data_IF_186161287634
#
_entry.id   IF_186161287634
#
_cell.length_a   1.000
_cell.length_b   1.000
_cell.length_c   1.000
_cell.angle_alpha   90.00
_cell.angle_beta   90.00
_cell.angle_gamma   90.00
#
_symmetry.space_group_name_H-M   'P 1'
#
loop_
_entity.id
_entity.type
_entity.pdbx_description
1 polymer ?
#
# COMPACT_ATOMS: atom_id res chain seq x y z
N UNK A 1 9.91 13.94 22.19
CA UNK A 1 9.64 13.67 21.16
C UNK A 1 8.38 14.34 20.65
N UNK A 2 7.48 14.42 19.49
CA UNK A 2 6.45 15.37 19.09
C UNK A 2 5.77 13.76 18.87
N UNK A 3 4.18 13.82 19.58
CA UNK A 3 3.36 12.49 19.45
C UNK A 3 2.91 12.14 18.22
N UNK A 4 3.17 10.84 17.77
CA UNK A 4 2.82 10.49 16.13
C UNK A 4 1.14 11.06 16.08
N UNK A 5 1.51 11.43 14.67
CA UNK A 5 0.39 11.97 13.75
C UNK A 5 -0.48 10.85 13.69
N UNK A 6 -0.35 9.98 13.06
CA UNK A 6 -0.63 8.42 12.61
C UNK A 6 0.01 7.43 13.07
N UNK A 7 -0.98 5.67 12.78
CA UNK A 7 -0.84 4.83 12.82
C UNK A 7 -1.13 4.47 11.74
N UNK A 8 0.77 3.64 11.20
CA UNK A 8 0.38 2.70 10.02
C UNK A 8 0.52 1.42 10.30
N UNK A 9 -0.48 0.85 9.77
CA UNK A 9 -0.96 -0.48 9.91
C UNK A 9 -0.14 -1.36 8.83
N UNK A 10 0.97 -1.25 9.06
CA UNK A 10 1.71 -1.88 7.46
C UNK A 10 2.85 -2.17 7.62
N UNK A 11 3.40 -3.59 7.66
CA UNK A 11 5.12 -3.68 7.83
C UNK A 11 5.86 -3.31 6.80
N UNK A 12 4.96 -2.74 5.26
CA UNK A 12 5.86 -2.50 4.47
C UNK A 12 6.90 -1.34 4.25
N UNK A 13 8.43 -1.52 4.16
CA UNK A 13 9.39 -0.36 3.90
C UNK A 13 8.81 1.00 2.83
N UNK A 14 8.48 0.87 2.02
CA UNK A 14 7.74 1.75 0.61
C UNK A 14 6.78 2.42 1.46
N UNK A 15 5.82 1.65 1.72
CA UNK A 15 5.06 2.50 2.52
C UNK A 15 5.68 3.56 3.50
N UNK A 16 6.32 2.73 4.58
CA UNK A 16 7.07 4.12 5.56
C UNK A 16 7.79 5.06 5.26
N UNK A 17 8.68 4.12 4.22
CA UNK A 17 9.65 5.34 3.46
C UNK A 17 8.99 6.97 2.90
N UNK A 18 7.93 6.27 2.14
CA UNK A 18 7.07 7.04 1.64
C UNK A 18 6.93 8.60 3.04
N UNK A 19 5.99 7.65 4.05
CA UNK A 19 5.34 8.44 5.00
C UNK A 19 6.45 9.24 5.51
N UNK A 20 8.06 8.84 5.70
CA UNK A 20 9.07 9.63 6.12
C UNK A 20 9.52 10.98 5.09
N UNK A 21 9.42 10.30 3.53
CA UNK A 21 9.69 11.36 2.71
C UNK A 21 8.78 12.81 2.91
N UNK A 22 7.68 12.46 2.87
CA UNK A 22 6.14 13.79 2.88
C UNK A 22 6.30 14.04 4.23
N UNK A 23 7.07 13.81 5.43
CA UNK A 23 7.27 14.64 6.68
C UNK A 23 6.15 14.23 7.87
N UNK A 24 5.24 12.96 7.24
CA UNK A 24 4.25 12.79 8.30
C UNK A 24 5.25 12.01 9.56
N UNK A 25 4.58 11.99 10.72
CA UNK A 25 5.02 11.94 12.17
C UNK A 25 4.38 10.45 12.51
N UNK A 26 4.66 9.61 12.64
CA UNK A 26 3.69 8.14 12.40
C UNK A 26 4.35 7.21 13.14
N UNK A 27 3.74 6.51 14.13
CA UNK A 27 4.29 5.35 14.36
C UNK A 27 4.13 3.64 13.54
N UNK A 28 4.79 3.05 13.44
CA UNK A 28 4.49 1.60 12.66
C UNK A 28 3.93 0.52 13.52
N UNK A 29 2.92 0.04 13.31
CA UNK A 29 2.25 -1.18 13.76
C UNK A 29 2.15 -2.18 12.85
N UNK A 30 2.76 -3.26 12.66
CA UNK A 30 2.21 -4.63 11.65
C UNK A 30 1.25 -4.83 11.94
N UNK A 31 0.07 -4.99 11.13
CA UNK A 31 -1.12 -5.94 11.03
C UNK A 31 -1.29 -7.64 10.70
N UNK A 32 -1.57 -8.27 11.51
CA UNK A 32 -1.84 -9.52 11.13
C UNK A 32 -2.41 -10.22 10.59
N UNK A 33 -3.86 -9.54 10.26
CA UNK A 33 -5.24 -9.21 9.38
C UNK A 33 -5.01 -10.85 8.40
N UNK A 34 -5.50 -11.21 8.63
CA UNK A 34 -6.00 -12.36 6.90
C UNK A 34 -6.42 -11.37 5.71
N UNK A 35 -5.53 -11.32 4.72
CA UNK A 35 -5.71 -10.98 3.38
C UNK A 35 -6.51 -11.73 2.76
N UNK A 36 -6.87 -11.00 1.74
CA UNK A 36 -8.34 -11.46 0.82
C UNK A 36 -7.49 -11.55 -0.41
N UNK A 37 -7.24 -12.85 -0.89
CA UNK A 37 -6.18 -12.85 -2.43
C UNK A 37 -7.39 -13.06 -3.63
N UNK A 38 -8.63 -12.78 -3.72
CA UNK A 38 -9.41 -13.08 -4.75
C UNK A 38 -10.68 -12.97 -4.44
N UNK A 39 -11.57 -12.21 -5.94
CA UNK A 39 -12.30 -11.57 -6.11
C UNK A 39 -12.07 -10.31 -7.34
N UNK A 40 -13.03 -9.41 -6.84
CA UNK A 40 -12.65 -7.75 -7.52
C UNK A 40 -12.02 -7.07 -7.14
N UNK A 41 -10.80 -6.86 -7.86
CA UNK A 41 -9.43 -6.16 -7.19
C UNK A 41 -9.45 -5.02 -6.48
N UNK A 42 -10.47 -4.28 -7.15
CA UNK A 42 -11.00 -2.96 -6.32
C UNK A 42 -11.75 -3.07 -4.76
N UNK A 43 -12.45 -4.09 -4.49
CA UNK A 43 -12.69 -4.61 -3.74
C UNK A 43 -11.91 -5.63 -2.90
N UNK A 44 -11.23 -6.31 -2.77
CA UNK A 44 -9.95 -6.65 -2.54
C UNK A 44 -8.90 -5.83 -2.12
N UNK A 45 -8.71 -4.67 -2.06
CA UNK A 45 -7.62 -4.14 -1.62
C UNK A 45 -8.47 -2.86 -0.84
N UNK A 46 -9.80 -2.45 -0.63
CA UNK A 46 -10.23 -1.62 0.25
C UNK A 46 -10.84 -2.84 1.52
N UNK A 47 -10.94 -4.00 1.23
CA UNK A 47 -11.50 -4.76 2.19
C UNK A 47 -10.15 -4.98 3.20
N UNK A 48 -9.28 -5.73 2.60
CA UNK A 48 -7.76 -6.23 2.83
C UNK A 48 -7.17 -4.83 3.57
N UNK A 49 -6.85 -3.58 3.33
CA UNK A 49 -6.57 -2.11 4.02
C UNK A 49 -7.89 -2.12 5.45
N UNK A 50 -9.19 -2.08 5.37
CA UNK A 50 -9.67 -2.15 6.47
C UNK A 50 -9.76 -3.32 7.36
N UNK A 51 -9.40 -4.55 6.68
CA UNK A 51 -8.93 -5.55 7.77
C UNK A 51 -7.78 -4.71 8.79
N UNK A 52 -6.62 -4.44 8.10
CA UNK A 52 -4.87 -4.11 8.42
C UNK A 52 -5.76 -3.11 9.68
N UNK A 53 -6.03 -2.11 9.07
CA UNK A 53 -6.49 -1.38 10.21
C UNK A 53 -7.41 -1.73 11.13
N UNK A 54 -8.38 -2.09 11.20
CA UNK A 54 -9.10 -2.18 12.06
C UNK A 54 -8.73 -3.50 13.12
N UNK A 55 -7.37 -4.13 12.48
CA UNK A 55 -6.79 -5.29 13.21
C UNK A 55 -6.07 -4.77 14.54
N UNK A 56 -5.26 -3.41 14.11
CA UNK A 56 -4.62 -2.30 15.00
C UNK A 56 -5.51 -1.34 15.82
N UNK A 57 -6.17 -0.95 15.13
CA UNK A 57 -7.48 0.19 15.84
C UNK A 57 -8.00 -0.78 17.06
N UNK A 58 -8.02 -1.81 16.90
CA UNK A 58 -8.55 -2.65 17.88
C UNK A 58 -7.64 -3.30 19.65
N UNK A 59 -6.43 -2.85 18.90
CA UNK A 59 -5.76 -3.20 19.81
C UNK A 59 -5.22 -2.14 20.59
N UNK A 60 -5.46 -0.88 20.42
CA UNK A 60 -4.71 -0.02 20.26
C UNK A 60 -6.00 0.71 20.97
N UNK A 61 -7.30 0.49 20.96
CA UNK A 61 -8.48 0.97 22.06
C UNK A 61 -8.37 0.32 23.03
N UNK A 62 -7.84 -0.91 23.20
CA UNK A 62 -7.89 -1.87 24.66
C UNK A 62 -6.61 -1.19 25.52
N UNK A 63 -5.67 -0.08 25.30
CA UNK A 63 -4.44 0.34 25.79
C UNK A 63 -4.70 1.42 25.88
N UNK A 64 -5.38 2.00 25.76
CA UNK A 64 -5.62 3.70 25.59
C UNK A 64 -6.44 4.33 26.88
N UNK A 65 -5.48 4.68 28.07
CA UNK A 65 -6.05 5.36 28.94
C UNK A 65 -6.44 7.11 28.13
N UNK A 66 -7.79 7.76 29.09
CA UNK A 66 -8.11 9.22 28.80
C UNK A 66 -7.13 9.99 28.37
N UNK A 67 -6.70 10.31 27.50
CA UNK A 67 -5.94 12.01 27.26
C UNK A 67 -6.67 13.17 26.38
N UNK A 68 -6.36 13.94 27.25
CA UNK A 68 -7.62 15.22 27.32
C UNK A 68 -7.32 15.53 25.89
N UNK A 69 -8.61 17.03 25.80
CA UNK A 69 -9.19 17.39 25.04
C UNK A 69 -8.46 19.13 24.72
N UNK A 70 -7.89 19.13 23.45
CA UNK A 70 -7.32 20.49 23.37
C UNK A 70 -8.11 21.38 21.79
N UNK A 71 -8.48 22.34 22.25
CA UNK A 71 -8.84 23.60 21.21
C UNK A 71 -7.69 23.49 20.08
N UNK A 72 -8.48 23.30 18.52
CA UNK A 72 -7.32 23.74 17.50
C UNK A 72 -7.98 22.68 16.16
N UNK A 73 -8.20 23.47 15.24
CA UNK A 73 -8.77 22.90 13.39
C UNK A 73 -8.03 21.62 12.99
N UNK A 74 -8.87 20.67 12.44
CA UNK A 74 -8.38 20.06 11.70
C UNK A 74 -7.68 18.64 11.88
N UNK A 75 -7.51 18.72 13.34
CA UNK A 75 -7.22 16.97 13.92
C UNK A 75 -7.83 16.09 14.42
N UNK A 76 -8.53 14.62 14.01
CA UNK A 76 -9.03 13.87 14.62
C UNK A 76 -8.99 14.09 16.32
N UNK A 77 -10.33 14.34 17.12
CA UNK A 77 -10.08 14.25 18.37
C UNK A 77 -10.57 12.92 19.14
N UNK A 78 -9.54 12.76 19.87
CA UNK A 78 -9.73 12.03 20.65
C UNK A 78 -8.74 10.20 20.63
N UNK A 79 -8.34 10.37 19.56
CA UNK A 79 -6.92 9.46 19.52
C UNK A 79 -6.17 9.63 18.18
N UNK A 80 -5.23 8.39 18.04
CA UNK A 80 -4.61 8.57 17.10
C UNK A 80 -5.08 7.59 15.73
N UNK A 81 -5.31 8.55 14.73
CA UNK A 81 -5.47 7.94 13.29
C UNK A 81 -4.85 6.27 12.89
N UNK A 82 -5.58 5.37 12.59
CA UNK A 82 -5.02 4.10 12.22
C UNK A 82 -5.09 4.19 10.48
N UNK A 83 -3.81 4.25 9.74
CA UNK A 83 -3.92 3.94 8.49
C UNK A 83 -3.96 2.76 7.96
N UNK A 84 -4.31 2.17 7.66
CA UNK A 84 -4.47 0.56 6.65
C UNK A 84 -4.52 0.89 5.38
N UNK A 85 -3.51 0.11 4.45
CA UNK A 85 -3.23 0.24 2.89
C UNK A 85 -3.09 -1.33 2.46
N UNK A 86 -3.67 -1.63 1.13
CA UNK A 86 -3.53 -2.61 0.20
C UNK A 86 -3.12 -2.30 -0.89
N UNK A 87 -2.11 -3.42 -1.40
CA UNK A 87 -1.87 -2.94 -2.96
C UNK A 87 -1.97 -4.71 -3.82
N UNK A 88 -2.91 -4.92 -4.75
CA UNK A 88 -2.25 -6.10 -5.26
C UNK A 88 -2.05 -5.61 -6.84
N UNK A 89 -1.76 -6.20 -7.79
CA UNK A 89 -1.69 -6.46 -9.16
C UNK A 89 -2.78 -7.13 -9.72
N UNK A 90 -3.33 -6.66 -11.28
CA UNK A 90 -4.32 -7.42 -11.70
C UNK A 90 -3.74 -7.23 -13.22
N UNK A 91 -4.19 -8.19 -13.88
CA UNK A 91 -4.25 -8.40 -15.43
C UNK A 91 -5.31 -9.45 -15.70
N UNK A 92 -6.38 -8.72 -16.02
CA UNK A 92 -7.96 -9.05 -16.41
C UNK A 92 -8.52 -9.13 -15.01
N UNK A 93 -9.04 -10.36 -15.00
CA UNK A 93 -9.69 -11.35 -13.86
C UNK A 93 -8.43 -11.57 -12.93
N UNK A 94 -7.14 -11.77 -13.02
CA UNK A 94 -6.17 -12.43 -12.23
C UNK A 94 -5.68 -11.33 -11.45
N UNK A 95 -5.64 -11.54 -10.15
CA UNK A 95 -5.08 -11.38 -9.15
C UNK A 95 -3.19 -11.92 -9.15
N UNK A 96 -2.51 -10.95 -9.20
CA UNK A 96 -1.21 -11.26 -8.58
C UNK A 96 -0.88 -10.98 -7.14
N UNK A 97 -0.50 -11.89 -6.47
CA UNK A 97 -0.34 -11.12 -4.83
C UNK A 97 1.32 -11.33 -5.24
N UNK A 98 1.63 -11.51 -3.74
CA UNK A 98 3.18 -11.52 -3.40
C UNK A 98 4.00 -12.92 -3.82
N UNK A 99 4.77 -13.14 -4.55
CA UNK A 99 4.86 -14.61 -5.10
C UNK A 99 5.76 -15.39 -4.28
N UNK A 100 5.59 -16.31 -3.67
CA UNK A 100 6.21 -17.62 -2.85
C UNK A 100 7.44 -17.92 -2.96
N UNK A 101 7.97 -18.13 -4.40
CA UNK A 101 9.01 -18.39 -4.30
C UNK A 101 9.40 -17.81 -5.71
N UNK A 102 11.15 -17.72 -6.37
CA UNK A 102 11.94 -17.68 -7.29
C UNK A 102 11.17 -17.68 -8.90
N UNK A 103 10.21 -19.27 -8.43
CA UNK A 103 9.72 -19.98 -10.07
C UNK A 103 8.29 -18.96 -9.88
N UNK A 104 7.29 -19.10 -9.16
CA UNK A 104 6.44 -18.13 -8.96
C UNK A 104 6.51 -16.88 -9.81
N UNK A 105 7.68 -15.96 -8.86
CA UNK A 105 8.09 -14.71 -9.36
C UNK A 105 8.64 -14.75 -11.23
N UNK A 106 9.34 -15.82 -11.37
CA UNK A 106 9.65 -15.62 -12.95
C UNK A 106 7.75 -16.07 -13.66
N UNK A 107 7.29 -16.40 -13.13
CA UNK A 107 5.58 -16.80 -14.20
C UNK A 107 5.27 -15.38 -14.21
N UNK A 108 5.41 -15.26 -12.37
CA UNK A 108 4.29 -13.73 -12.90
C UNK A 108 4.67 -12.59 -13.38
N UNK A 109 6.33 -12.23 -13.66
CA UNK A 109 7.06 -11.58 -14.56
C UNK A 109 6.04 -12.02 -16.39
N UNK A 110 6.34 -13.17 -16.63
CA UNK A 110 6.02 -14.05 -18.14
C UNK A 110 4.98 -13.51 -18.21
N UNK A 111 3.90 -13.61 -17.23
CA UNK A 111 2.88 -13.28 -17.50
C UNK A 111 2.10 -11.84 -17.60
N UNK A 112 3.12 -10.79 -17.58
CA UNK A 112 3.29 -9.83 -16.93
C UNK A 112 3.67 -8.77 -18.42
N UNK A 113 5.03 -9.52 -18.93
CA UNK A 113 5.89 -9.00 -20.05
C UNK A 113 4.69 -8.49 -21.62
N UNK A 114 4.89 -7.35 -21.91
CA UNK A 114 4.77 -7.12 -23.05
C UNK A 114 2.78 -6.40 -22.62
N UNK A 115 2.91 -6.55 -21.64
CA UNK A 115 1.13 -6.38 -21.47
C UNK A 115 0.84 -4.95 -21.10
N UNK A 116 -0.64 -4.33 -20.46
CA UNK A 116 -0.84 -3.45 -19.56
C UNK A 116 -1.62 -4.32 -18.83
N UNK A 117 -1.29 -4.15 -17.55
CA UNK A 117 -1.69 -4.42 -16.09
C UNK A 117 -2.55 -3.43 -15.15
N UNK A 118 -3.03 -3.75 -14.00
CA UNK A 118 -3.60 -2.54 -13.18
C UNK A 118 -3.00 -2.73 -11.88
N UNK A 119 -2.23 -1.84 -11.49
CA UNK A 119 -2.21 -1.94 -9.98
C UNK A 119 -3.41 -0.99 -9.22
N UNK A 120 -3.74 -1.78 -8.34
CA UNK A 120 -4.78 -1.37 -7.15
C UNK A 120 -4.24 -1.15 -6.08
N UNK A 121 -4.45 -0.09 -5.20
CA UNK A 121 -4.18 0.67 -4.25
C UNK A 121 -5.60 0.89 -3.16
N UNK A 122 -5.95 0.12 -2.46
CA UNK A 122 -6.88 0.69 -1.31
C UNK A 122 -6.22 1.44 0.51
N UNK A 123 -6.54 2.56 0.88
CA UNK A 123 -6.53 2.75 2.01
C UNK A 123 -8.01 2.71 2.80
N UNK A 124 -7.55 2.56 3.87
CA UNK A 124 -8.34 2.38 5.18
C UNK A 124 -7.99 3.58 6.19
N UNK A 125 -8.28 5.01 6.79
CA UNK A 125 -8.38 5.16 7.63
C UNK A 125 -9.17 5.39 8.63
N UNK A 126 -9.42 4.78 10.02
CA UNK A 126 -9.59 5.04 11.41
C UNK A 126 -9.48 5.68 12.08
N UNK A 127 -10.31 6.65 12.21
CA UNK A 127 -10.54 7.94 12.73
C UNK A 127 -11.57 7.86 14.46
N UNK A 128 -11.21 8.58 15.51
CA UNK A 128 -12.28 7.92 16.46
C UNK A 128 -13.34 8.14 16.36
N UNK A 129 -14.27 8.88 15.67
CA UNK A 129 -15.41 9.47 15.15
C UNK A 129 -16.08 8.58 13.60
N UNK A 130 -15.11 8.36 12.67
CA UNK A 130 -15.08 7.93 12.04
C UNK A 130 -14.49 6.91 11.06
N UNK A 131 -14.74 6.17 9.56
CA UNK A 131 -13.74 5.59 9.16
C UNK A 131 -13.93 5.66 7.54
N UNK A 132 -12.88 5.91 6.85
CA UNK A 132 -13.27 6.30 5.58
C UNK A 132 -12.14 5.32 4.90
N UNK A 133 -12.67 5.20 3.97
CA UNK A 133 -11.76 4.02 2.88
C UNK A 133 -11.91 4.65 0.96
N UNK A 134 -11.19 4.72 0.35
CA UNK A 134 -10.91 4.59 -0.91
C UNK A 134 -9.85 3.90 -1.45
N UNK A 135 -9.76 3.67 -2.97
CA UNK A 135 -9.13 3.04 -3.87
C UNK A 135 -9.12 3.39 -5.31
N UNK A 136 -7.75 3.40 -5.54
CA UNK A 136 -6.93 4.26 -6.82
C UNK A 136 -6.64 2.49 -8.01
N UNK A 137 -6.47 3.07 -9.35
CA UNK A 137 -6.07 2.33 -9.80
C UNK A 137 -5.11 3.22 -10.73
N UNK A 138 -3.67 2.14 -11.26
CA UNK A 138 -2.62 2.80 -11.78
C UNK A 138 -2.74 2.02 -12.77
N UNK A 139 -2.32 2.20 -14.34
CA UNK A 139 -1.96 1.57 -15.49
C UNK A 139 -0.77 1.08 -15.60
N UNK A 140 -0.11 0.10 -15.58
CA UNK A 140 1.87 -0.17 -15.82
C UNK A 140 1.22 -1.13 -16.94
N UNK A 141 2.45 -0.98 -17.85
CA UNK A 141 2.64 -1.24 -19.10
C UNK A 141 3.73 -1.87 -18.97
N UNK A 142 4.14 -2.97 -19.09
CA UNK A 142 5.81 -3.96 -19.36
C UNK A 142 6.22 -3.61 -20.68
N UNK A 143 7.33 -3.94 -20.79
CA UNK A 143 8.33 -4.07 -22.25
C UNK A 143 8.09 -5.53 -22.32
N UNK A 144 8.40 -5.98 -23.43
CA UNK A 144 8.39 -7.39 -24.02
C UNK A 144 9.97 -7.25 -23.10
N UNK A 145 9.43 -8.58 -22.60
CA UNK A 145 10.53 -8.95 -21.66
C UNK A 145 11.14 -10.43 -22.39
N UNK A 146 12.51 -10.95 -22.54
CA UNK A 146 13.22 -12.41 -22.63
C UNK A 146 12.90 -12.82 -21.86
N UNK A 147 12.91 -14.24 -21.50
CA UNK A 147 13.74 -14.97 -20.14
C UNK A 147 14.68 -14.97 -19.97
N UNK A 148 15.80 -14.24 -20.70
CA UNK A 148 17.26 -13.69 -19.93
C UNK A 148 16.82 -12.84 -18.87
N UNK A 149 15.94 -11.70 -19.59
CA UNK A 149 15.87 -10.41 -18.64
C UNK A 149 15.04 -10.88 -17.48
N UNK A 150 13.72 -11.53 -17.98
CA UNK A 150 13.15 -12.21 -16.45
C UNK A 150 14.15 -12.91 -15.39
N UNK A 151 14.98 -14.06 -15.75
CA UNK A 151 16.10 -14.23 -14.62
C UNK A 151 16.99 -13.68 -14.07
N UNK A 152 17.44 -12.67 -15.10
CA UNK A 152 18.50 -11.69 -14.27
C UNK A 152 17.83 -10.93 -13.48
N UNK A 153 16.36 -10.64 -13.53
CA UNK A 153 15.45 -9.67 -12.14
C UNK A 153 15.32 -10.23 -11.36
N UNK A 154 15.09 -11.78 -11.36
CA UNK A 154 14.80 -12.58 -10.22
C UNK A 154 15.52 -12.79 -9.59
N UNK A 155 16.80 -13.27 -10.09
CA UNK A 155 18.07 -13.27 -9.92
C UNK A 155 18.71 -12.09 -8.49
N UNK A 156 17.91 -10.79 -8.39
CA UNK A 156 18.18 -9.69 -7.83
C UNK A 156 17.71 -9.68 -6.53
N UNK A 157 16.32 -10.66 -6.23
CA UNK A 157 15.63 -11.06 -5.56
C UNK A 157 14.45 -9.88 -4.96
N UNK A 158 15.03 -8.09 -5.58
CA UNK A 158 13.99 -7.32 -5.65
C UNK A 158 12.29 -7.68 -5.26
N UNK A 159 11.84 -8.70 -6.36
CA UNK A 159 10.48 -8.90 -6.36
C UNK A 159 10.24 -9.31 -4.67
N UNK A 160 11.12 -9.84 -3.99
CA UNK A 160 10.83 -10.39 -2.56
C UNK A 160 9.93 -9.70 -1.94
N UNK A 161 8.22 -10.19 -1.79
CA UNK A 161 7.65 -9.14 -0.77
C UNK A 161 6.69 -8.67 -1.93
N UNK A 162 6.85 -8.23 -3.01
CA UNK A 162 6.06 -7.35 -4.53
C UNK A 162 5.12 -8.22 -4.76
N UNK A 163 3.90 -7.51 -4.94
CA UNK A 163 2.73 -7.82 -5.72
C UNK A 163 3.14 -7.64 -7.12
N UNK A 164 2.43 -9.18 -7.67
CA UNK A 164 3.32 -8.60 -9.01
C UNK A 164 4.61 -9.05 -9.47
N UNK A 165 5.41 -9.51 -8.13
CA UNK A 165 7.09 -9.73 -8.45
C UNK A 165 7.77 -8.89 -9.02
N UNK A 166 7.54 -7.33 -8.62
CA UNK A 166 8.19 -6.43 -9.03
C UNK A 166 8.69 -5.21 -8.40
N UNK A 167 9.62 -4.78 -8.22
CA UNK A 167 9.90 -3.07 -7.28
C UNK A 167 9.88 -1.93 -8.90
N UNK A 168 9.09 -1.26 -8.42
CA UNK A 168 8.74 -0.10 -9.80
C UNK A 168 9.78 1.03 -9.17
N UNK A 169 10.25 0.86 -8.15
CA UNK A 169 11.88 1.66 -7.79
C UNK A 169 12.85 0.22 -8.20
N UNK A 170 14.01 1.12 -8.25
CA UNK A 170 15.13 0.31 -8.52
C UNK A 170 15.19 -0.58 -10.36
N UNK A 171 16.04 -1.47 -10.18
CA UNK A 171 16.18 -2.26 -10.93
C UNK A 171 14.83 -3.00 -11.74
N UNK A 172 13.63 -2.94 -11.29
CA UNK A 172 12.29 -2.83 -11.87
C UNK A 172 11.64 -1.96 -12.80
N UNK A 173 12.66 -0.88 -11.81
CA UNK A 173 11.67 0.43 -13.18
C UNK A 173 11.80 0.38 -14.67
N UNK A 174 13.38 -0.93 -15.18
CA UNK A 174 13.63 -0.88 -16.43
C UNK A 174 12.45 -2.11 -17.12
N UNK A 175 11.65 -2.72 -15.97
CA UNK A 175 10.99 -3.64 -17.04
C UNK A 175 9.58 -2.63 -17.18
N UNK A 176 9.31 -1.58 -16.83
CA UNK A 176 8.55 -0.58 -17.00
C UNK A 176 8.69 0.54 -18.40
N UNK A 177 7.74 0.12 -19.42
CA UNK A 177 7.86 1.49 -20.55
C UNK A 177 6.93 2.78 -20.18
N UNK A 178 5.50 2.60 -19.72
CA UNK A 178 4.90 3.12 -19.02
C UNK A 178 3.86 3.45 -17.61
N UNK A 179 3.39 4.26 -17.51
CA UNK A 179 2.68 4.71 -16.13
C UNK A 179 1.43 5.31 -16.71
N UNK A 180 0.25 5.30 -16.50
CA UNK A 180 -0.94 5.91 -16.65
C UNK A 180 -1.69 6.19 -15.01
N UNK A 181 -1.37 7.11 -14.02
CA UNK A 181 -2.01 6.99 -13.13
C UNK A 181 -0.59 7.54 -11.88
N UNK A 182 -1.21 7.41 -10.90
CA UNK A 182 -0.04 7.49 -9.72
C UNK A 182 1.27 6.56 -9.42
N UNK A 183 1.94 7.27 -9.72
CA UNK A 183 3.26 6.56 -9.25
C UNK A 183 3.40 6.06 -7.95
N UNK A 184 3.26 6.62 -6.98
CA UNK A 184 3.11 6.10 -5.88
C UNK A 184 2.29 5.62 -5.29
N UNK A 185 0.68 5.14 -5.49
CA UNK A 185 0.29 4.34 -5.49
C UNK A 185 0.92 2.56 -6.06
N UNK A 186 1.40 2.85 -6.95
CA UNK A 186 2.50 1.43 -7.71
C UNK A 186 3.23 1.52 -6.84
N UNK A 187 4.06 2.41 -5.92
CA UNK A 187 4.87 1.80 -5.15
C UNK A 187 4.40 1.54 -3.43
N UNK A 188 3.10 1.67 -3.89
CA UNK A 188 2.44 0.64 -2.49
C UNK A 188 1.81 1.84 -1.54
N UNK A 189 1.94 3.40 -1.66
CA UNK A 189 0.82 4.41 -0.96
C UNK A 189 0.40 5.35 -2.00
N UNK A 190 -1.01 5.24 -2.44
CA UNK A 190 -1.36 6.84 -2.55
C UNK A 190 -1.20 7.72 -2.17
N UNK A 191 -0.49 8.45 -1.53
CA UNK A 191 -0.67 9.89 -1.16
C UNK A 191 -1.32 10.72 -1.76
N UNK A 192 -1.59 11.12 -3.10
CA UNK A 192 -3.01 12.07 -3.24
C UNK A 192 -3.92 11.98 -2.83
N UNK A 193 -4.55 10.34 -3.12
CA UNK A 193 -5.67 9.87 -2.32
C UNK A 193 -5.70 9.60 -0.82
N UNK A 194 -4.45 9.52 -0.46
CA UNK A 194 -4.58 9.69 1.36
C UNK A 194 -4.59 11.27 1.77
N UNK A 195 -3.86 12.40 0.95
CA UNK A 195 -4.32 13.73 1.31
C UNK A 195 -5.49 13.99 0.52
N UNK A 196 -6.26 13.83 0.11
CA UNK A 196 -7.89 13.97 0.24
C UNK A 196 -8.37 13.59 1.05
N UNK A 197 -8.26 12.19 1.87
CA UNK A 197 -9.17 12.03 3.15
C UNK A 197 -8.53 12.37 4.11
N UNK A 198 -7.40 13.07 4.55
CA UNK A 198 -6.33 13.22 5.49
C UNK A 198 -5.40 14.53 5.05
N UNK A 199 -6.00 15.65 4.63
CA UNK A 199 -5.00 16.82 4.03
C UNK A 199 -4.40 17.48 5.68
N UNK A 200 -5.14 17.12 6.61
CA UNK A 200 -4.08 17.42 8.32
C UNK A 200 -2.79 16.95 8.35
N UNK A 201 -2.43 15.63 7.41
CA UNK A 201 -1.00 15.23 7.79
C UNK A 201 -0.02 16.29 7.35
N UNK A 202 -0.36 16.86 6.16
CA UNK A 202 1.07 17.81 6.02
C UNK A 202 0.64 19.13 5.83
N UNK A 203 -0.56 19.28 5.67
CA UNK A 203 -0.97 20.49 5.59
C UNK A 203 -1.00 21.70 6.48
N UNK A 204 -0.72 21.57 7.83
CA UNK A 204 -0.91 22.30 9.10
C UNK A 204 -1.27 23.73 9.21
#
# INVERSE_FOLDING_TARGET
MAAPSLILASASPQRRAILEQIGVSFEVRASDADELEQGPPAEVVLENAHRKASAVAGSVAKGGGERGRGPGGGRPRGGVPVLGVDTVVSLGSRIFGKPRDEADAAEMLAALAGRRHIVFSGVCLIEPDRTRTAATETVVQFRPLPAAAIDAYVATGEWRGRAGAYAIQGIGATLVARIEGDYLSVVGLPVSMLLDLAPWLVWR
#
